data_IF_650134857046
#
_entry.id   IF_650134857046
#
_cell.length_a   1.000
_cell.length_b   1.000
_cell.length_c   1.000
_cell.angle_alpha   90.00
_cell.angle_beta   90.00
_cell.angle_gamma   90.00
#
_symmetry.space_group_name_H-M   'P 1'
#
loop_
_entity.id
_entity.type
_entity.pdbx_description
1 polymer ?
#
# COMPACT_ATOMS: atom_id res chain seq x y z
N UNK A 1 45.95 10.65 32.62
CA UNK A 1 45.96 10.81 31.01
C UNK A 1 45.08 9.37 30.15
N UNK A 2 45.35 8.29 30.96
CA UNK A 2 44.77 7.07 30.14
C UNK A 2 42.65 6.91 30.07
N UNK A 3 42.98 7.72 31.72
CA UNK A 3 40.74 7.98 31.34
C UNK A 3 40.21 8.80 30.95
N UNK A 4 40.56 10.00 30.39
CA UNK A 4 40.13 10.65 29.26
C UNK A 4 40.07 10.19 28.12
N UNK A 5 41.01 9.54 27.47
CA UNK A 5 41.14 9.16 26.26
C UNK A 5 40.30 7.73 26.23
N UNK A 6 39.84 7.28 26.69
CA UNK A 6 38.64 5.94 26.85
C UNK A 6 37.31 6.82 26.81
N UNK A 7 36.88 7.65 27.63
CA UNK A 7 36.09 8.41 27.74
C UNK A 7 36.04 9.35 25.98
N UNK A 8 36.48 10.09 25.80
CA UNK A 8 36.30 10.23 24.12
C UNK A 8 36.54 9.22 23.15
N UNK A 9 37.10 8.11 23.18
CA UNK A 9 36.24 7.37 22.54
C UNK A 9 35.43 6.72 21.97
N UNK A 10 35.02 6.46 23.52
CA UNK A 10 33.35 5.62 23.52
C UNK A 10 32.37 7.11 23.12
N UNK A 11 32.65 8.26 23.56
CA UNK A 11 31.96 9.30 22.86
C UNK A 11 31.85 9.27 21.18
N UNK A 12 32.82 8.87 20.36
CA UNK A 12 33.21 9.21 19.61
C UNK A 12 32.49 7.91 18.82
N UNK A 13 32.72 6.75 19.78
CA UNK A 13 31.79 5.46 18.85
C UNK A 13 30.34 5.71 19.30
N UNK A 14 29.77 6.01 20.27
CA UNK A 14 27.93 6.56 20.51
C UNK A 14 27.74 7.72 18.93
N UNK A 15 28.72 8.68 18.87
CA UNK A 15 28.35 9.57 18.36
C UNK A 15 28.35 9.26 16.89
N UNK A 16 29.41 8.43 16.02
CA UNK A 16 29.07 7.79 14.79
C UNK A 16 28.20 6.44 14.95
N UNK A 17 27.58 5.80 15.54
CA UNK A 17 26.69 4.51 16.01
C UNK A 17 25.73 5.48 15.56
N UNK A 18 24.90 6.92 15.93
CA UNK A 18 24.03 7.66 16.06
C UNK A 18 23.69 7.84 14.40
N UNK A 19 25.02 8.28 13.73
CA UNK A 19 25.31 9.28 13.02
C UNK A 19 24.88 7.65 11.38
N UNK A 20 25.82 6.97 11.72
CA UNK A 20 24.89 5.93 10.76
C UNK A 20 24.06 5.06 10.83
N UNK A 21 23.09 5.31 12.45
CA UNK A 21 21.55 4.98 12.67
C UNK A 21 20.41 6.03 11.65
N UNK A 22 21.48 7.08 11.89
CA UNK A 22 20.18 8.30 11.24
C UNK A 22 20.28 8.16 9.53
N UNK A 23 21.39 7.97 9.18
CA UNK A 23 21.65 8.07 8.08
C UNK A 23 20.92 6.44 7.12
N UNK A 24 21.19 5.67 7.78
CA UNK A 24 20.37 4.67 6.92
C UNK A 24 18.99 4.63 7.37
N UNK A 25 18.15 5.42 8.59
CA UNK A 25 16.98 5.58 8.69
C UNK A 25 16.05 6.68 7.38
N UNK A 26 17.19 7.58 6.92
CA UNK A 26 16.70 8.53 5.97
C UNK A 26 16.92 8.05 4.52
N UNK A 27 17.90 6.70 4.49
CA UNK A 27 17.66 6.10 3.50
C UNK A 27 16.47 5.38 2.95
N UNK A 28 16.23 4.86 4.08
CA UNK A 28 15.25 3.87 3.99
C UNK A 28 13.74 4.49 3.59
N UNK A 29 13.73 5.97 4.40
CA UNK A 29 12.53 6.82 4.03
C UNK A 29 12.82 7.07 2.44
N UNK A 30 14.12 7.83 1.59
CA UNK A 30 14.34 7.60 0.58
C UNK A 30 13.70 7.08 -0.32
N UNK A 31 14.16 5.90 0.11
CA UNK A 31 14.09 4.60 -0.57
C UNK A 31 11.65 3.95 -0.75
N UNK A 32 11.22 4.24 -0.18
CA UNK A 32 10.01 3.93 0.39
C UNK A 32 9.38 4.91 -0.17
N UNK A 33 9.55 6.73 -0.14
CA UNK A 33 9.00 7.69 -0.79
C UNK A 33 8.71 6.75 -2.38
N UNK A 34 10.07 6.47 -3.39
CA UNK A 34 10.50 6.34 -4.37
C UNK A 34 9.10 5.32 -4.67
N UNK A 35 9.20 4.17 -3.98
CA UNK A 35 8.48 3.27 -4.28
C UNK A 35 6.93 3.51 -4.01
N UNK A 36 6.28 4.47 -3.41
CA UNK A 36 5.16 5.09 -2.84
C UNK A 36 4.83 5.80 -4.02
N UNK A 37 5.71 6.66 -4.46
CA UNK A 37 5.77 7.91 -5.74
C UNK A 37 4.50 7.04 -7.02
N UNK A 38 5.04 5.64 -7.33
CA UNK A 38 5.13 4.27 -8.77
C UNK A 38 4.01 3.58 -8.49
N UNK A 39 3.26 3.50 -7.03
CA UNK A 39 2.62 2.30 -6.75
C UNK A 39 1.26 3.21 -6.67
N UNK A 40 -0.18 2.82 -7.45
CA UNK A 40 -1.55 3.07 -7.15
C UNK A 40 -1.76 1.95 -6.34
N UNK A 41 -2.67 2.33 -5.19
CA UNK A 41 -3.17 0.76 -4.40
C UNK A 41 -4.83 0.60 -4.70
N UNK A 42 -5.68 0.05 -4.09
CA UNK A 42 -6.75 -0.49 -4.08
C UNK A 42 -7.06 -1.02 -2.77
N UNK A 43 -8.37 -0.33 -1.72
CA UNK A 43 -9.10 -0.67 -0.88
C UNK A 43 -9.84 -0.73 -0.69
N UNK A 44 -10.95 -1.75 -0.31
CA UNK A 44 -12.38 -2.10 -0.30
C UNK A 44 -12.43 -2.10 1.11
N UNK A 45 -13.23 -1.71 1.69
CA UNK A 45 -13.58 -2.07 3.19
C UNK A 45 -15.44 -2.60 3.01
N UNK A 46 -15.32 -3.39 4.10
CA UNK A 46 -16.68 -4.00 4.29
C UNK A 46 -17.60 -3.12 5.06
N UNK A 47 -19.01 -3.30 5.72
CA UNK A 47 -19.34 -2.82 6.40
C UNK A 47 -19.44 -2.98 7.58
N UNK A 48 -19.28 -4.81 7.63
CA UNK A 48 -18.69 -4.99 9.06
C UNK A 48 -17.91 -6.58 8.51
N UNK A 49 -17.87 -7.14 10.03
CA UNK A 49 -16.77 -8.25 10.08
C UNK A 49 -17.86 -10.05 9.25
N UNK A 50 -19.11 -9.85 9.53
CA UNK A 50 -20.08 -10.41 9.40
C UNK A 50 -19.85 -11.36 8.00
N UNK A 51 -19.72 -12.51 7.82
CA UNK A 51 -19.74 -13.45 6.24
C UNK A 51 -20.47 -13.02 5.19
N UNK A 52 -21.53 -12.14 5.52
CA UNK A 52 -22.59 -11.72 4.16
C UNK A 52 -21.49 -10.41 3.69
N UNK A 53 -21.04 -9.28 4.81
CA UNK A 53 -20.61 -7.76 4.27
C UNK A 53 -18.73 -8.47 3.95
N UNK A 54 -18.68 -9.70 4.73
CA UNK A 54 -17.19 -10.02 3.64
C UNK A 54 -17.27 -10.42 2.65
N UNK A 55 -18.34 -11.19 2.24
CA UNK A 55 -18.86 -12.00 0.81
C UNK A 55 -18.97 -10.71 -0.29
N UNK A 56 -19.89 -9.47 0.05
CA UNK A 56 -20.39 -8.88 -0.40
C UNK A 56 -18.99 -7.55 -1.23
N UNK A 57 -18.14 -7.19 -0.36
CA UNK A 57 -16.90 -6.96 -0.54
C UNK A 57 -15.78 -7.49 -1.36
N UNK A 58 -15.57 -8.54 -1.53
CA UNK A 58 -14.73 -9.42 -2.36
C UNK A 58 -15.90 -8.94 -3.88
N UNK A 59 -16.95 -9.63 -3.87
CA UNK A 59 -17.88 -9.18 -5.09
C UNK A 59 -17.31 -7.35 -6.10
N UNK A 60 -18.25 -6.88 -5.09
CA UNK A 60 -17.38 -5.44 -5.04
C UNK A 60 -16.19 -5.19 -5.64
N UNK A 61 -14.89 -5.84 -4.78
CA UNK A 61 -13.54 -5.57 -5.84
C UNK A 61 -13.59 -6.02 -6.58
N UNK A 62 -14.30 -7.47 -7.23
CA UNK A 62 -14.07 -8.48 -8.14
C UNK A 62 -14.84 -7.16 -9.52
N UNK A 63 -15.61 -6.59 -9.32
CA UNK A 63 -16.32 -5.84 -10.25
C UNK A 63 -15.57 -4.14 -10.41
N UNK A 64 -15.13 -4.31 -9.37
CA UNK A 64 -13.84 -2.43 -9.58
C UNK A 64 -13.07 -3.03 -10.74
N UNK A 65 -12.31 -4.21 -10.21
CA UNK A 65 -11.23 -4.58 -10.95
C UNK A 65 -11.77 -4.95 -12.27
N UNK A 66 -12.47 -5.43 -12.55
CA UNK A 66 -13.03 -5.72 -14.20
C UNK A 66 -12.67 -4.60 -14.42
N UNK A 67 -13.34 -3.28 -13.87
CA UNK A 67 -13.97 -2.43 -14.59
C UNK A 67 -12.54 -1.54 -15.16
N UNK A 68 -11.58 -1.53 -14.32
CA UNK A 68 -10.52 -0.79 -13.93
C UNK A 68 -9.28 -1.65 -15.41
N UNK A 69 -9.30 -3.22 -15.28
CA UNK A 69 -8.24 -3.23 -16.84
C UNK A 69 -8.15 -2.58 -17.99
N UNK A 70 -9.27 -2.26 -18.73
CA UNK A 70 -9.12 -1.78 -19.57
C UNK A 70 -8.68 -0.37 -19.68
N UNK A 71 -8.90 0.33 -18.11
CA UNK A 71 -7.79 1.20 -17.75
C UNK A 71 -6.29 1.40 -17.54
N UNK A 72 -6.17 0.26 -16.93
CA UNK A 72 -4.79 -0.09 -16.53
C UNK A 72 -4.29 -0.35 -18.21
N UNK A 73 -4.48 -0.54 -19.07
CA UNK A 73 -4.04 -1.47 -20.67
C UNK A 73 -3.42 0.39 -21.09
N UNK A 74 -4.37 1.23 -20.80
CA UNK A 74 -4.44 2.74 -21.14
C UNK A 74 -3.51 3.48 -20.79
N UNK A 75 -3.01 2.85 -19.27
CA UNK A 75 -1.95 3.79 -18.32
C UNK A 75 -0.83 3.60 -18.61
N UNK A 76 0.01 4.31 -19.02
CA UNK A 76 1.90 4.05 -19.16
C UNK A 76 2.43 4.45 -17.53
N UNK A 77 1.68 5.20 -16.98
CA UNK A 77 2.30 5.67 -15.76
C UNK A 77 1.12 5.15 -13.94
N UNK A 78 1.76 5.53 -12.95
CA UNK A 78 0.81 5.87 -12.49
C UNK A 78 -0.03 6.91 -12.15
N UNK A 79 0.52 8.30 -12.67
CA UNK A 79 0.15 9.77 -12.69
C UNK A 79 -1.01 9.29 -13.73
N UNK A 80 -0.52 8.97 -14.87
CA UNK A 80 -1.89 8.48 -15.77
C UNK A 80 -2.93 7.63 -15.52
N UNK A 81 -2.63 6.47 -14.76
CA UNK A 81 -3.48 5.64 -13.84
C UNK A 81 -4.70 6.26 -12.85
N UNK A 82 -3.83 7.61 -11.52
CA UNK A 82 -4.61 8.19 -11.48
C UNK A 82 -5.33 9.02 -11.89
N UNK A 83 -5.33 9.59 -12.85
CA UNK A 83 -6.00 10.34 -13.93
C UNK A 83 -7.28 9.39 -14.58
N UNK A 84 -7.23 8.69 -14.96
CA UNK A 84 -8.09 7.80 -15.53
C UNK A 84 -8.85 7.29 -14.80
N UNK A 85 -8.86 6.69 -13.32
CA UNK A 85 -9.49 6.58 -12.08
C UNK A 85 -10.13 7.80 -11.52
N UNK A 86 -9.86 9.29 -11.20
CA UNK A 86 -10.21 10.46 -11.44
C UNK A 86 -11.38 10.81 -11.98
N UNK A 87 -11.10 10.83 -13.74
CA UNK A 87 -12.33 10.94 -14.67
C UNK A 87 -13.41 9.94 -14.35
N UNK A 88 -13.14 8.32 -14.53
CA UNK A 88 -14.03 7.76 -14.01
C UNK A 88 -14.38 6.95 -12.60
N UNK A 89 -14.60 8.21 -11.79
CA UNK A 89 -14.87 8.12 -10.17
C UNK A 89 -16.05 7.72 -10.01
N UNK A 90 -17.07 8.42 -11.08
CA UNK A 90 -18.78 8.02 -10.54
C UNK A 90 -18.51 6.42 -11.02
N UNK A 91 -18.32 6.53 -12.35
CA UNK A 91 -18.69 4.88 -13.14
C UNK A 91 -18.12 3.61 -12.11
N UNK A 92 -17.26 3.99 -11.39
CA UNK A 92 -16.44 2.81 -10.63
C UNK A 92 -17.26 3.01 -9.43
N UNK A 93 -18.03 4.10 -8.58
CA UNK A 93 -19.17 4.34 -7.70
C UNK A 93 -20.03 3.62 -7.77
N UNK A 94 -20.39 3.96 -8.90
CA UNK A 94 -21.95 3.65 -9.43
C UNK A 94 -21.89 1.83 -9.95
N UNK A 95 -20.96 1.59 -10.62
CA UNK A 95 -20.74 -0.17 -10.75
C UNK A 95 -20.60 -0.84 -9.41
N UNK A 96 -19.90 -0.47 -8.31
CA UNK A 96 -19.74 -0.92 -7.07
C UNK A 96 -21.13 -1.00 -6.09
N UNK A 97 -21.75 0.28 -5.98
CA UNK A 97 -23.27 0.54 -5.70
C UNK A 97 -24.22 -0.65 -5.79
N UNK A 98 -23.86 -0.59 -7.78
CA UNK A 98 -24.94 -1.87 -8.17
C UNK A 98 -24.95 -2.90 -7.74
N UNK A 99 -23.07 -3.41 -7.59
CA UNK A 99 -23.19 -4.70 -7.30
C UNK A 99 -23.47 -4.86 -5.79
N UNK A 100 -23.20 -3.93 -5.10
CA UNK A 100 -23.77 -4.23 -3.48
C UNK A 100 -25.35 -4.11 -3.06
N UNK A 101 -26.13 -3.34 -4.25
CA UNK A 101 -27.65 -3.96 -4.55
C UNK A 101 -27.95 -5.16 -5.25
N UNK A 102 -27.03 -5.63 -5.97
CA UNK A 102 -26.88 -7.02 -6.61
C UNK A 102 -26.79 -8.15 -5.60
N UNK A 103 -26.16 -7.88 -4.56
CA UNK A 103 -26.11 -8.77 -3.85
C UNK A 103 -27.12 -9.00 -2.77
N UNK A 104 -28.02 -7.82 -2.19
CA UNK A 104 -29.08 -7.95 -1.61
C UNK A 104 -29.00 -6.99 -0.67
N UNK A 105 -27.78 -5.96 -0.43
CA UNK A 105 -27.47 -5.15 0.39
C UNK A 105 -28.22 -3.95 -0.06
N UNK A 106 -28.60 -3.17 0.73
CA UNK A 106 -29.08 -1.68 1.06
C UNK A 106 -28.06 -0.14 1.32
N UNK A 107 -26.62 -1.35 1.38
CA UNK A 107 -25.44 -0.52 1.85
C UNK A 107 -25.14 0.78 1.10
N UNK A 108 -24.57 1.68 1.60
CA UNK A 108 -24.13 3.53 0.19
C UNK A 108 -22.45 2.47 0.57
N UNK A 109 -22.22 3.12 -0.77
CA UNK A 109 -20.74 3.02 -1.48
C UNK A 109 -20.30 4.53 -1.87
N UNK A 110 -19.10 4.40 -1.03
CA UNK A 110 -18.21 6.17 -0.83
C UNK A 110 -17.33 5.58 -1.76
N UNK A 111 -16.49 6.17 -2.95
CA UNK A 111 -15.19 5.81 -3.09
C UNK A 111 -14.40 7.17 -3.61
N UNK A 112 -13.34 7.09 -3.16
CA UNK A 112 -12.03 8.32 -3.86
C UNK A 112 -10.96 7.95 -3.56
N UNK A 113 -9.78 8.84 -3.81
CA UNK A 113 -8.83 8.87 -4.06
C UNK A 113 -8.32 9.11 -2.49
N UNK A 114 -7.08 8.91 -2.05
CA UNK A 114 -6.71 9.68 -0.84
C UNK A 114 -5.47 8.86 -0.42
N UNK A 115 -4.23 9.55 0.42
CA UNK A 115 -3.40 9.11 0.70
C UNK A 115 -3.33 8.52 2.04
N UNK A 116 -3.12 7.39 2.00
CA UNK A 116 -3.39 6.53 3.84
C UNK A 116 -2.60 5.73 3.96
N UNK A 117 -2.21 5.26 5.61
CA UNK A 117 -1.22 4.48 5.33
C UNK A 117 -1.11 2.94 5.65
N UNK A 118 -0.40 2.39 4.75
CA UNK A 118 -1.04 0.61 4.44
C UNK A 118 0.50 0.12 5.11
N UNK A 119 -0.28 -0.94 5.46
CA UNK A 119 0.53 -2.11 6.69
C UNK A 119 1.44 -2.77 5.33
N UNK A 120 2.52 -3.49 5.61
CA UNK A 120 3.24 -4.59 4.80
C UNK A 120 2.28 -5.19 4.10
N UNK A 121 2.19 -5.39 3.33
CA UNK A 121 1.65 -6.97 2.77
C UNK A 121 2.44 -7.56 1.69
N UNK A 122 2.18 -9.23 1.75
CA UNK A 122 2.65 -10.05 0.77
C UNK A 122 1.81 -10.40 -0.41
N UNK A 123 2.22 -10.08 -1.55
CA UNK A 123 1.79 -10.67 -2.98
C UNK A 123 2.49 -11.12 -3.40
N UNK A 124 1.88 -13.35 -3.19
CA UNK A 124 3.01 -14.15 -4.04
C UNK A 124 4.47 -14.04 -3.89
N UNK A 125 4.95 -13.63 -4.73
CA UNK A 125 6.63 -13.59 -5.21
C UNK A 125 6.72 -12.37 -4.23
N UNK A 126 5.87 -11.08 -4.23
CA UNK A 126 6.58 -10.06 -4.18
C UNK A 126 6.04 -9.60 -2.41
N UNK A 127 6.64 -8.25 -2.09
CA UNK A 127 6.23 -7.64 -0.57
C UNK A 127 6.01 -6.31 -0.78
N UNK A 128 4.86 -5.23 -0.14
CA UNK A 128 5.14 -4.08 -0.22
C UNK A 128 5.19 -3.71 0.58
N UNK A 129 6.66 -2.86 1.10
CA UNK A 129 6.48 -2.31 2.73
C UNK A 129 5.49 -1.52 3.14
N UNK A 130 5.32 -1.62 4.41
CA UNK A 130 4.41 -0.79 5.13
C UNK A 130 4.70 0.88 4.95
N UNK A 131 3.81 1.69 4.34
CA UNK A 131 4.13 3.58 4.17
C UNK A 131 2.89 3.61 3.85
N UNK A 132 2.85 5.42 3.38
CA UNK A 132 2.07 5.88 3.50
C UNK A 132 1.94 6.19 1.66
N UNK A 133 0.58 5.28 0.97
CA UNK A 133 0.61 5.45 -0.49
C UNK A 133 -0.89 6.03 -0.43
N UNK A 134 -0.65 6.39 -2.18
CA UNK A 134 -2.28 6.71 -2.58
C UNK A 134 -2.53 6.00 -3.36
N UNK A 135 -4.29 5.74 -3.12
CA UNK A 135 -5.18 4.88 -3.22
C UNK A 135 -6.28 4.70 -3.52
N UNK A 136 -7.21 4.51 -4.43
CA UNK A 136 -8.23 4.50 -4.36
C UNK A 136 -9.07 3.67 -3.64
N UNK A 137 -10.10 4.09 -2.75
CA UNK A 137 -10.70 3.30 -1.34
C UNK A 137 -12.07 3.22 -1.51
N UNK A 138 -12.77 2.27 -1.76
CA UNK A 138 -14.13 1.56 -2.02
C UNK A 138 -14.82 1.62 -0.37
N UNK A 139 -15.61 2.08 0.23
CA UNK A 139 -16.38 1.86 1.59
C UNK A 139 -17.60 1.87 1.38
N UNK A 140 -18.17 0.51 1.67
CA UNK A 140 -19.17 0.06 1.99
C UNK A 140 -20.03 0.44 3.11
N UNK A 141 -20.97 0.87 3.28
CA UNK A 141 -21.65 1.23 4.49
C UNK A 141 -21.09 1.94 5.76
N UNK A 142 -21.08 1.30 6.80
CA UNK A 142 -19.99 2.13 7.61
C UNK A 142 -18.67 1.96 7.54
N UNK A 143 -17.83 0.70 6.78
CA UNK A 143 -17.07 0.72 6.68
C UNK A 143 -15.92 0.33 7.76
N UNK A 144 -16.07 -0.66 8.74
CA UNK A 144 -15.98 -1.27 10.16
C UNK A 144 -15.35 -2.44 9.89
N UNK A 145 -15.14 -3.30 8.55
CA UNK A 145 -15.26 -4.51 8.28
C UNK A 145 -13.66 -4.46 8.16
N UNK A 146 -12.99 -5.76 7.90
CA UNK A 146 -12.07 -5.90 7.18
C UNK A 146 -11.64 -5.47 6.11
N UNK A 147 -10.42 -5.12 5.83
CA UNK A 147 -10.32 -4.70 4.84
C UNK A 147 -9.41 -5.77 3.68
N UNK A 148 -10.30 -5.29 2.07
CA UNK A 148 -8.86 -5.92 1.30
C UNK A 148 -8.35 -4.90 1.06
N UNK A 149 -6.96 -5.41 0.72
CA UNK A 149 -5.65 -4.33 0.05
C UNK A 149 -5.22 -5.17 -1.36
N UNK A 150 -4.96 -3.92 -2.08
CA UNK A 150 -4.50 -4.38 -3.87
C UNK A 150 -3.58 -3.25 -3.97
N UNK A 151 -3.15 -3.71 -5.05
CA UNK A 151 -2.38 -2.62 -6.38
C UNK A 151 -3.03 -2.50 -7.82
N UNK A 152 -3.05 -1.53 -8.02
CA UNK A 152 -3.97 -0.84 -9.16
C UNK A 152 -3.07 -0.87 -10.46
N UNK A 153 -1.98 0.07 -9.84
CA UNK A 153 -0.92 0.25 -10.78
C UNK A 153 0.60 0.08 -10.04
N UNK A 154 1.76 -0.79 -10.56
CA UNK A 154 1.44 -1.45 -11.64
C UNK A 154 0.06 -2.65 -11.12
N UNK A 155 -0.03 -3.17 -12.52
CA UNK A 155 -1.33 -4.17 -12.71
C UNK A 155 -1.02 -5.75 -11.52
N UNK A 156 -1.21 -5.41 -10.73
CA UNK A 156 -0.74 -6.62 -9.83
C UNK A 156 -1.65 -7.47 -9.22
N UNK A 157 -2.90 -6.69 -9.30
CA UNK A 157 -4.27 -7.84 -8.69
C UNK A 157 -4.79 -8.62 -10.10
N UNK A 158 -4.21 -8.69 -10.94
CA UNK A 158 -4.81 -9.08 -12.07
C UNK A 158 -4.29 -10.45 -12.35
N UNK A 159 -2.50 -10.32 -12.59
CA UNK A 159 -1.79 -11.50 -12.69
C UNK A 159 -0.43 -11.35 -11.97
N UNK A 160 0.07 -11.85 -10.85
CA UNK A 160 1.30 -11.59 -10.43
C UNK A 160 2.63 -11.91 -11.70
N UNK A 161 2.40 -12.33 -12.30
CA UNK A 161 3.63 -12.66 -13.70
C UNK A 161 3.99 -11.86 -14.64
N UNK A 162 2.54 -10.82 -14.98
CA UNK A 162 2.42 -9.56 -15.28
C UNK A 162 3.62 -8.52 -14.75
N UNK A 163 3.95 -8.10 -13.73
CA UNK A 163 4.47 -7.29 -12.48
C UNK A 163 5.83 -7.24 -12.57
N UNK A 164 6.84 -7.91 -13.13
CA UNK A 164 7.94 -8.07 -13.51
C UNK A 164 8.58 -7.23 -15.04
N UNK A 165 7.54 -6.44 -15.27
CA UNK A 165 7.53 -5.94 -16.91
C UNK A 165 8.11 -4.36 -16.58
N UNK A 166 7.49 -3.67 -15.33
CA UNK A 166 6.97 -2.37 -15.55
C UNK A 166 7.08 -2.11 -14.17
N UNK A 167 7.76 -2.50 -12.95
CA UNK A 167 8.62 -2.25 -12.34
C UNK A 167 10.20 -1.91 -12.46
N UNK A 168 11.07 -0.69 -11.84
CA UNK A 168 12.69 -0.46 -12.44
C UNK A 168 13.05 -1.92 -11.92
N UNK A 169 14.75 -1.89 -12.21
CA UNK A 169 15.45 -3.11 -11.66
C UNK A 169 15.76 -2.57 -9.91
N UNK A 170 15.52 -1.33 -9.47
CA UNK A 170 15.64 -1.01 -8.29
C UNK A 170 14.86 -1.56 -7.46
N UNK A 171 13.36 -1.43 -7.91
CA UNK A 171 11.92 -1.35 -6.91
C UNK A 171 12.01 -3.10 -6.99
N UNK A 172 11.95 -3.49 -7.91
CA UNK A 172 12.33 -4.84 -8.34
C UNK A 172 13.33 -5.91 -7.09
N UNK A 173 14.19 -5.36 -7.45
CA UNK A 173 14.99 -5.90 -5.81
C UNK A 173 14.62 -5.41 -4.34
N UNK A 174 13.74 -4.61 -4.12
CA UNK A 174 13.05 -4.50 -3.02
C UNK A 174 11.87 -5.50 -2.70
N UNK A 175 11.31 -6.17 -3.82
CA UNK A 175 9.97 -6.56 -4.12
C UNK A 175 10.50 -8.44 -3.98
N UNK A 176 11.08 -8.46 -4.60
CA UNK A 176 11.76 -9.40 -5.13
C UNK A 176 13.33 -9.66 -3.99
N UNK A 177 13.72 -9.76 -2.95
CA UNK A 177 15.08 -9.87 -2.36
C UNK A 177 15.44 -11.70 -2.35
N UNK A 178 16.46 -11.67 -3.78
CA UNK A 178 17.25 -12.71 -3.86
C UNK A 178 17.89 -13.04 -2.36
N UNK A 179 17.42 -14.00 -1.73
CA UNK A 179 18.19 -14.29 -0.31
C UNK A 179 17.32 -14.57 0.70
N UNK A 180 16.99 -15.23 1.67
CA UNK A 180 16.24 -15.48 2.42
C UNK A 180 16.05 -14.65 3.94
N UNK A 181 16.31 -13.50 3.60
CA UNK A 181 16.38 -12.32 4.41
C UNK A 181 15.32 -11.43 4.16
N UNK A 182 14.38 -11.37 5.11
CA UNK A 182 13.08 -10.56 4.86
C UNK A 182 13.08 -9.91 6.11
N UNK A 183 14.19 -8.36 5.85
CA UNK A 183 14.15 -7.51 6.77
C UNK A 183 13.09 -6.92 6.87
N UNK A 184 12.41 -7.41 7.78
CA UNK A 184 11.07 -6.77 8.50
C UNK A 184 11.39 -5.15 9.24
N UNK A 185 10.76 -4.37 8.57
CA UNK A 185 11.14 -3.11 9.15
C UNK A 185 10.19 -2.69 10.31
N UNK A 186 10.69 -3.51 11.60
CA UNK A 186 9.27 -3.71 12.66
C UNK A 186 9.81 -2.29 13.36
N UNK A 187 10.88 -1.60 12.86
CA UNK A 187 10.68 0.10 13.71
C UNK A 187 9.68 0.52 12.58
N UNK A 188 9.83 0.48 12.00
CA UNK A 188 8.83 1.16 10.65
C UNK A 188 7.49 1.01 11.01
N UNK A 189 6.77 -0.31 11.71
CA UNK A 189 5.52 -0.81 11.89
C UNK A 189 5.00 -0.50 13.11
N UNK A 190 6.33 -0.36 14.38
CA UNK A 190 5.93 0.45 15.76
C UNK A 190 5.84 2.03 15.32
N UNK A 191 6.37 2.80 14.77
CA UNK A 191 6.16 4.07 14.41
C UNK A 191 4.72 4.64 13.74
N UNK A 192 4.41 3.55 12.59
CA UNK A 192 3.43 3.81 11.23
C UNK A 192 2.50 3.64 12.96
N UNK A 193 2.33 2.13 13.48
CA UNK A 193 1.22 1.80 14.32
C UNK A 193 1.15 2.88 15.37
N UNK A 194 2.05 3.84 15.96
CA UNK A 194 1.97 4.69 17.30
C UNK A 194 1.30 6.00 16.14
N UNK A 195 1.60 6.07 14.97
CA UNK A 195 0.97 7.49 14.20
C UNK A 195 -0.84 7.54 13.92
N UNK A 196 -0.84 5.83 13.60
CA UNK A 196 -2.06 5.93 13.68
C UNK A 196 -3.13 6.00 14.94
N UNK A 197 -2.26 5.54 15.98
CA UNK A 197 -3.41 5.96 16.96
C UNK A 197 -3.74 7.17 17.66
N UNK A 198 -3.05 8.27 16.68
CA UNK A 198 -3.17 9.39 17.51
C UNK A 198 -3.61 10.46 16.32
N UNK A 199 -4.27 9.91 15.43
CA UNK A 199 -5.44 10.31 13.89
C UNK A 199 -6.77 9.72 14.49
#
# INVERSE_FOLDING_TARGET
MKQSTYRSRFELTIALTVFFVLCYAAFCDMSQQTLSEDVLRLRVVADSDEAADQSIKLQVRDRVLELMQPLQEQADSRTEMQRLVREHMQDITNAAQQEVYDCGSTDLVTACLAEEWYPTREYGNFSLPAGTYEGLQIRIGSAEGHNWWCVLYPALCLDPASAETELTEQEQAMIHPEGSYQIRFRTAELLGSLRGMVS
#
